data_IF_859484095255
#
_entry.id   IF_859484095255
#
_cell.length_a   1.000
_cell.length_b   1.000
_cell.length_c   1.000
_cell.angle_alpha   90.00
_cell.angle_beta   90.00
_cell.angle_gamma   90.00
#
_symmetry.space_group_name_H-M   'P 1'
#
loop_
_entity.id
_entity.type
_entity.pdbx_description
1 polymer ?
#
# COMPACT_ATOMS: atom_id res chain seq x y z
N UNK A 1 -13.98 9.53 2.92
CA UNK A 1 -13.13 9.51 2.21
C UNK A 1 -13.79 10.69 1.05
N UNK A 2 -14.48 10.57 0.53
CA UNK A 2 -15.07 11.55 -0.55
C UNK A 2 -15.45 13.00 -0.11
N UNK A 3 -15.86 13.14 1.11
CA UNK A 3 -16.05 14.72 1.14
C UNK A 3 -15.28 15.93 2.24
N UNK A 4 -14.42 14.95 2.67
CA UNK A 4 -13.40 15.31 3.06
C UNK A 4 -12.00 16.12 1.95
N UNK A 5 -12.07 14.61 1.19
CA UNK A 5 -10.83 15.08 -0.21
C UNK A 5 -11.32 16.44 -1.01
N UNK A 6 -12.91 16.54 -1.49
CA UNK A 6 -13.72 17.60 -1.83
C UNK A 6 -12.91 19.09 -1.06
N UNK A 7 -13.62 18.89 0.12
CA UNK A 7 -12.89 20.10 1.03
C UNK A 7 -11.53 20.53 1.17
N UNK A 8 -10.74 19.40 1.08
CA UNK A 8 -9.53 19.74 0.88
C UNK A 8 -8.76 20.21 -0.25
N UNK A 9 -9.53 19.97 -1.26
CA UNK A 9 -9.81 20.18 -2.41
C UNK A 9 -9.70 21.48 -3.28
N UNK A 10 -10.40 22.07 -2.27
CA UNK A 10 -10.69 23.53 -1.83
C UNK A 10 -12.41 24.01 -3.16
N UNK A 11 -12.73 22.57 -3.49
CA UNK A 11 -14.33 22.82 -4.20
C UNK A 11 -15.81 23.23 -3.75
N UNK A 12 -15.41 23.47 -2.32
CA UNK A 12 -16.23 24.08 -1.87
C UNK A 12 -16.12 25.46 -0.16
N UNK A 13 -14.72 26.29 -1.24
CA UNK A 13 -14.57 27.29 -1.05
C UNK A 13 -12.99 27.10 -0.08
N UNK A 14 -12.35 28.39 0.32
CA UNK A 14 -11.28 28.26 1.14
C UNK A 14 -11.05 27.99 2.17
N UNK A 15 -10.57 26.83 3.08
CA UNK A 15 -10.23 26.61 4.47
C UNK A 15 -9.44 27.49 5.34
N UNK A 16 -9.94 28.22 6.29
CA UNK A 16 -8.85 28.42 7.45
C UNK A 16 -8.15 27.48 7.70
N UNK A 17 -6.53 27.58 8.77
CA UNK A 17 -5.81 26.86 8.82
C UNK A 17 -6.74 25.78 9.95
N UNK A 18 -7.08 25.99 11.01
CA UNK A 18 -7.66 25.08 11.86
C UNK A 18 -8.45 24.23 11.55
N UNK A 19 -9.23 24.32 10.26
CA UNK A 19 -10.27 23.74 9.24
C UNK A 19 -9.15 23.26 8.98
N UNK A 20 -8.49 23.17 7.68
CA UNK A 20 -7.43 22.40 7.47
C UNK A 20 -6.73 21.68 8.19
N UNK A 21 -6.49 21.45 9.35
CA UNK A 21 -6.04 20.74 10.50
C UNK A 21 -7.28 19.71 10.73
N UNK A 22 -8.01 20.45 10.82
CA UNK A 22 -9.46 19.26 11.31
C UNK A 22 -9.69 18.65 9.70
N UNK A 23 -9.71 18.77 8.55
CA UNK A 23 -9.66 18.21 7.37
C UNK A 23 -9.03 17.21 7.27
N UNK A 24 -7.89 17.51 7.62
CA UNK A 24 -6.23 16.78 7.27
C UNK A 24 -6.63 15.66 8.14
N UNK A 25 -6.69 15.59 9.25
CA UNK A 25 -6.85 14.31 10.64
C UNK A 25 -8.16 13.74 9.98
N UNK A 26 -8.97 14.17 9.73
CA UNK A 26 -10.28 12.93 8.87
C UNK A 26 -10.05 12.38 8.07
N UNK A 27 -9.41 13.00 7.14
CA UNK A 27 -8.41 12.13 6.10
C UNK A 27 -7.26 10.99 6.32
N UNK A 28 -6.76 11.41 7.64
CA UNK A 28 -5.68 10.39 8.27
C UNK A 28 -6.62 9.33 8.93
N UNK A 29 -7.30 9.81 9.61
CA UNK A 29 -7.94 8.67 10.35
C UNK A 29 -8.63 8.42 9.10
N UNK A 30 -9.62 8.40 8.33
CA UNK A 30 -10.33 7.47 7.18
C UNK A 30 -9.82 6.70 6.85
N UNK A 31 -8.34 7.12 6.43
CA UNK A 31 -7.65 5.83 5.54
C UNK A 31 -6.73 4.57 6.65
N UNK A 32 -6.73 5.36 7.86
CA UNK A 32 -6.24 4.03 9.06
C UNK A 32 -7.21 3.51 8.82
N UNK A 33 -8.39 3.37 9.63
CA UNK A 33 -9.66 2.58 9.41
C UNK A 33 -10.28 1.71 8.55
N UNK A 34 -9.94 2.36 6.93
CA UNK A 34 -10.04 1.67 5.90
C UNK A 34 -8.74 0.47 5.41
N UNK A 35 -7.92 0.76 6.46
CA UNK A 35 -6.55 -0.25 6.50
C UNK A 35 -7.09 -1.33 7.23
N UNK A 36 -7.73 -0.75 8.22
CA UNK A 36 -7.83 -1.64 9.54
C UNK A 36 -9.30 -2.49 8.82
N UNK A 37 -10.84 -2.03 7.93
CA UNK A 37 -11.61 -2.69 7.19
C UNK A 37 -10.84 -4.06 6.30
N UNK A 38 -9.61 -3.48 5.89
CA UNK A 38 -9.34 -4.63 4.64
C UNK A 38 -8.42 -5.32 5.37
N UNK A 39 -7.36 -4.99 6.46
CA UNK A 39 -6.80 -6.15 7.29
C UNK A 39 -7.65 -7.23 7.79
N UNK A 40 -8.85 -6.70 8.55
CA UNK A 40 -9.43 -7.30 9.91
C UNK A 40 -10.21 -8.80 9.14
N UNK A 41 -10.45 -8.95 7.60
CA UNK A 41 -10.99 -10.22 7.00
C UNK A 41 -9.64 -11.07 7.08
N UNK A 42 -8.51 -10.46 6.48
CA UNK A 42 -7.81 -11.17 6.50
C UNK A 42 -6.95 -11.63 7.31
N UNK A 43 -7.03 -11.01 8.46
CA UNK A 43 -6.43 -11.34 9.85
C UNK A 43 -7.40 -12.88 10.48
N UNK A 44 -8.99 -12.44 9.96
CA UNK A 44 -9.81 -13.38 10.80
C UNK A 44 -9.45 -15.01 9.81
N UNK A 45 -9.14 -15.10 8.47
CA UNK A 45 -9.30 -16.23 7.59
C UNK A 45 -7.60 -16.58 8.46
N UNK A 46 -6.80 -16.13 8.66
CA UNK A 46 -5.50 -16.84 9.33
C UNK A 46 -5.71 -17.07 10.67
N UNK A 47 -6.19 -16.19 11.25
CA UNK A 47 -6.46 -16.98 12.59
C UNK A 47 -7.98 -18.53 12.66
N UNK A 48 -8.47 -18.28 11.75
CA UNK A 48 -9.45 -19.65 11.46
C UNK A 48 -9.51 -20.70 10.45
N UNK A 49 -7.91 -20.50 10.55
CA UNK A 49 -6.99 -21.22 9.33
C UNK A 49 -8.11 -21.58 7.94
N UNK A 50 -8.55 -20.84 7.50
CA UNK A 50 -9.14 -21.00 6.24
C UNK A 50 -8.51 -19.53 5.17
N UNK A 51 -7.08 -19.37 5.47
CA UNK A 51 -6.61 -18.93 4.66
C UNK A 51 -6.07 -20.31 3.65
N UNK A 52 -6.61 -20.15 2.34
CA UNK A 52 -5.77 -21.14 1.22
C UNK A 52 -4.63 -20.86 0.16
N UNK A 53 -3.66 -21.46 0.46
CA UNK A 53 -2.40 -20.85 -0.31
C UNK A 53 -2.50 -21.49 -1.65
N UNK A 54 -3.07 -21.09 -2.39
CA UNK A 54 -2.74 -22.08 -4.23
C UNK A 54 -1.17 -21.61 -4.59
N UNK A 55 -0.95 -22.80 -5.17
CA UNK A 55 0.74 -22.83 -5.71
C UNK A 55 0.90 -23.11 -7.05
N UNK A 56 0.54 -21.57 -7.68
CA UNK A 56 1.07 -21.35 -8.58
C UNK A 56 1.90 -20.52 -9.35
N UNK A 57 2.27 -21.38 -11.08
CA UNK A 57 3.82 -20.43 -11.50
C UNK A 57 3.50 -18.83 -11.82
N UNK A 58 4.30 -18.22 -10.71
CA UNK A 58 4.65 -16.62 -10.61
C UNK A 58 5.50 -16.56 -11.36
N UNK A 59 5.50 -14.71 -11.81
CA UNK A 59 6.99 -14.01 -12.29
C UNK A 59 7.01 -13.27 -11.02
N UNK A 60 8.23 -13.42 -10.53
CA UNK A 60 8.91 -12.97 -9.52
C UNK A 60 9.13 -12.02 -9.94
N UNK A 61 10.00 -11.66 -10.90
CA UNK A 61 10.70 -10.52 -11.77
C UNK A 61 9.22 -9.47 -11.75
N UNK A 62 8.56 -9.73 -12.32
CA UNK A 62 7.18 -8.76 -12.93
C UNK A 62 6.71 -8.28 -10.87
N UNK A 63 6.53 -8.91 -9.88
CA UNK A 63 5.95 -8.74 -8.93
C UNK A 63 7.05 -7.51 -8.15
N UNK A 64 8.40 -8.47 -7.87
CA UNK A 64 9.51 -7.53 -7.38
C UNK A 64 9.19 -5.86 -7.94
N UNK A 65 9.11 -5.80 -9.44
CA UNK A 65 8.96 -4.92 -10.27
C UNK A 65 7.76 -3.86 -9.51
N UNK A 66 6.98 -4.33 -9.58
CA UNK A 66 5.41 -3.37 -8.78
C UNK A 66 5.58 -3.16 -7.68
N UNK A 67 6.13 -3.45 -6.53
CA UNK A 67 6.68 -3.46 -4.95
C UNK A 67 7.60 -2.34 -5.15
N UNK A 68 8.36 -2.65 -6.25
CA UNK A 68 9.67 -1.49 -6.08
C UNK A 68 8.98 -0.19 -6.93
N UNK A 69 7.73 -0.08 -7.72
CA UNK A 69 7.83 1.32 -8.51
C UNK A 69 6.82 1.57 -7.38
N UNK A 70 6.28 0.85 -6.58
CA UNK A 70 5.23 1.57 -5.41
C UNK A 70 6.15 2.12 -3.87
N UNK A 71 7.45 1.74 -3.55
CA UNK A 71 8.33 1.82 -2.60
C UNK A 71 9.27 3.24 -2.97
N UNK A 72 9.67 3.19 -3.70
CA UNK A 72 10.48 3.77 -4.49
C UNK A 72 10.40 5.52 -4.02
N UNK A 73 8.69 5.91 -4.63
CA UNK A 73 8.40 7.46 -4.44
C UNK A 73 8.90 7.50 -2.89
N UNK A 74 8.26 6.64 -2.15
CA UNK A 74 8.61 7.05 -0.56
C UNK A 74 9.98 6.77 0.39
N UNK A 75 10.92 5.88 -0.45
CA UNK A 75 12.59 5.55 -0.31
C UNK A 75 12.37 7.77 -1.50
N UNK A 76 12.38 7.85 -1.97
CA UNK A 76 12.95 9.51 -2.39
C UNK A 76 12.32 10.60 -1.42
N UNK A 77 10.85 10.27 -0.92
CA UNK A 77 10.82 11.64 0.11
C UNK A 77 10.99 11.86 1.54
N UNK A 78 12.42 10.67 1.71
CA UNK A 78 13.03 10.29 3.40
C UNK A 78 14.80 10.22 3.00
N UNK A 79 14.80 10.63 1.33
CA UNK A 79 16.09 10.61 1.20
C UNK A 79 17.00 9.12 1.29
N UNK A 80 16.28 7.88 1.05
CA UNK A 80 17.34 6.82 1.20
C UNK A 80 17.42 6.21 -0.18
N UNK A 81 18.19 5.01 -0.36
CA UNK A 81 18.90 4.59 -1.48
C UNK A 81 17.88 3.27 -1.40
N UNK A 82 17.43 3.32 -2.64
CA UNK A 82 16.70 2.17 -2.85
C UNK A 82 16.71 1.13 -3.85
N UNK A 83 17.39 -0.31 -3.19
CA UNK A 83 17.83 -0.75 -4.51
C UNK A 83 17.20 -2.45 -4.54
N UNK A 84 17.12 -2.96 -5.39
CA UNK A 84 16.16 -4.71 -5.88
C UNK A 84 17.36 -5.33 -6.70
N UNK A 85 16.92 -6.85 -5.92
CA UNK A 85 17.70 -7.45 -7.22
C UNK A 85 16.54 -8.74 -7.20
N UNK A 86 16.68 -9.31 -8.22
CA UNK A 86 15.88 -10.65 -8.15
C UNK A 86 17.10 -11.64 -9.00
N UNK A 87 17.68 -12.57 -7.87
CA UNK A 87 18.18 -13.77 -8.62
C UNK A 87 17.52 -14.99 -8.94
N UNK A 88 17.84 -15.52 -10.12
CA UNK A 88 17.51 -16.04 -11.13
C UNK A 88 18.24 -17.48 -10.79
N UNK A 89 17.97 -18.46 -9.84
CA UNK A 89 18.93 -19.61 -9.99
C UNK A 89 18.88 -19.71 -11.73
N UNK A 90 20.33 -19.92 -12.49
CA UNK A 90 20.10 -20.87 -14.00
C UNK A 90 20.50 -21.84 -13.48
N UNK A 91 19.11 -22.82 -14.17
CA UNK A 91 19.22 -23.94 -14.59
C UNK A 91 20.13 -25.13 -13.63
N UNK A 92 19.48 -25.81 -12.30
CA UNK A 92 19.58 -27.32 -12.48
C UNK A 92 19.41 -28.23 -13.43
N UNK A 93 19.88 -28.46 -14.54
CA UNK A 93 19.94 -29.58 -15.24
C UNK A 93 20.41 -30.89 -14.78
N UNK A 94 19.12 -31.64 -14.24
CA UNK A 94 19.60 -33.16 -13.73
C UNK A 94 19.54 -34.16 -15.06
N UNK A 95 20.84 -33.96 -15.69
CA UNK A 95 20.53 -35.42 -16.35
C UNK A 95 19.95 -36.43 -16.16
#
# INVERSE_FOLDING_TARGET
MGFSLILKEGAVGKLNQTQGEYVQDILNSSKHLLSLINDVPDFSRIEAGKLEIVSEPIDLRKIVYDITRSAKPRAREKGLDFQHGVFSPSHYTLS
#
